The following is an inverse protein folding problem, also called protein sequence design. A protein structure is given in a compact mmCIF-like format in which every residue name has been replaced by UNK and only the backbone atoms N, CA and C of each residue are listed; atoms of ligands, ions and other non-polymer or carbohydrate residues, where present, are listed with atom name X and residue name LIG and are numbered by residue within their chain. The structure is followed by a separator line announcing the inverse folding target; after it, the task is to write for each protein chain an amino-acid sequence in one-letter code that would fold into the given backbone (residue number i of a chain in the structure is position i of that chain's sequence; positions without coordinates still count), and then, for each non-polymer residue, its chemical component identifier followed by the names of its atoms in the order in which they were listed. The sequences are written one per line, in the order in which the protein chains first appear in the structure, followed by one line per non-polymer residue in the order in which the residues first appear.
data_IF_570990085877
#
_entry.id   IF_570990085877
#
_cell.length_a   1.000
_cell.length_b   1.000
_cell.length_c   1.000
_cell.angle_alpha   90.00
_cell.angle_beta   90.00
_cell.angle_gamma   90.00
#
_symmetry.space_group_name_H-M   'P 1'
#
loop_
_entity.id
_entity.type
_entity.pdbx_description
1 polymer ?
#
# COMPACT_ATOMS: atom_id res chain seq x y z
N UNK A 1 7.65 2.06 -16.71
CA UNK A 1 8.96 0.79 -16.82
C UNK A 1 9.88 0.63 -16.01
N UNK A 2 10.64 1.60 -15.35
CA UNK A 2 12.14 1.57 -14.63
C UNK A 2 11.37 1.45 -13.05
N UNK A 3 10.37 2.02 -12.55
CA UNK A 3 9.75 1.69 -11.24
C UNK A 3 9.20 0.69 -11.03
N UNK A 4 8.97 -0.33 -11.87
CA UNK A 4 8.29 -1.70 -11.56
C UNK A 4 9.57 -2.60 -11.44
N UNK A 5 10.81 -2.51 -12.41
CA UNK A 5 11.77 -3.08 -12.13
C UNK A 5 12.65 -2.93 -10.64
N UNK A 6 12.53 -1.62 -10.50
CA UNK A 6 13.26 -1.57 -8.82
C UNK A 6 12.69 -2.19 -7.84
N UNK A 7 11.35 -2.05 -7.81
CA UNK A 7 10.61 -2.97 -7.20
C UNK A 7 10.09 -4.67 -7.26
N UNK A 8 9.94 -5.23 -8.46
CA UNK A 8 10.28 -6.51 -8.33
C UNK A 8 12.35 -6.64 -7.78
N UNK A 9 12.95 -6.02 -7.69
CA UNK A 9 14.41 -5.91 -7.64
C UNK A 9 14.44 -5.63 -6.19
N UNK A 10 13.71 -4.94 -5.52
CA UNK A 10 13.47 -5.23 -4.04
C UNK A 10 12.79 -6.14 -3.18
N UNK A 11 11.79 -6.78 -4.11
CA UNK A 11 11.16 -7.70 -3.69
C UNK A 11 12.10 -9.15 -4.22
N UNK A 12 12.90 -9.13 -5.34
CA UNK A 12 13.77 -10.62 -5.43
C UNK A 12 14.57 -10.14 -4.31
N UNK A 13 15.31 -9.09 -4.12
CA UNK A 13 16.12 -9.37 -2.87
C UNK A 13 15.85 -9.42 -1.35
N UNK A 14 14.96 -9.18 -0.92
CA UNK A 14 13.82 -9.65 0.03
C UNK A 14 13.92 -11.22 0.40
N UNK A 15 13.60 -11.84 -1.17
CA UNK A 15 13.18 -12.86 -1.25
C UNK A 15 14.57 -14.03 -1.84
N UNK A 16 15.89 -13.32 -1.59
CA UNK A 16 17.14 -14.08 -2.09
C UNK A 16 17.92 -14.47 -0.75
N UNK A 17 17.72 -13.79 0.21
CA UNK A 17 18.44 -13.66 1.59
C UNK A 17 18.42 -14.74 2.78
N UNK A 18 16.73 -15.79 2.42
CA UNK A 18 16.70 -16.82 3.50
C UNK A 18 16.19 -17.99 3.17
N UNK A 19 16.20 -19.22 4.10
CA UNK A 19 15.27 -19.80 3.28
C UNK A 19 13.57 -19.99 3.34
N UNK A 20 13.34 -19.04 2.60
CA UNK A 20 12.05 -18.80 2.50
C UNK A 20 10.80 -19.64 2.62
N UNK A 21 10.88 -20.54 2.48
CA UNK A 21 9.74 -21.81 3.11
C UNK A 21 9.75 -22.02 4.17
N UNK A 22 8.99 -21.09 4.74
CA UNK A 22 8.62 -20.96 6.07
C UNK A 22 8.96 -20.23 7.36
N UNK A 23 9.15 -19.28 6.88
CA UNK A 23 9.53 -17.80 7.78
C UNK A 23 9.17 -16.38 6.79
N UNK A 24 8.19 -16.40 5.77
CA UNK A 24 7.55 -15.33 5.87
C UNK A 24 5.90 -15.92 5.53
N UNK A 25 4.93 -15.14 6.31
CA UNK A 25 3.75 -14.99 6.04
C UNK A 25 3.09 -14.41 5.05
N UNK A 26 2.71 -14.06 4.18
CA UNK A 26 1.61 -13.53 2.90
C UNK A 26 0.78 -13.31 3.28
N UNK A 27 0.09 -12.49 2.99
CA UNK A 27 -1.43 -12.13 2.83
C UNK A 27 -2.37 -11.42 2.13
N UNK A 28 -3.51 -11.72 1.01
CA UNK A 28 -3.58 -10.83 0.25
C UNK A 28 -5.07 -11.10 -0.46
N UNK A 29 -4.98 -9.97 -1.52
CA UNK A 29 -6.27 -10.36 -1.98
C UNK A 29 -5.84 -9.74 -3.50
N UNK A 30 -6.81 -9.93 -4.70
CA UNK A 30 -6.72 -10.07 -5.74
C UNK A 30 -8.54 -9.41 -6.02
N UNK A 31 -8.42 -8.13 -6.73
CA UNK A 31 -10.12 -8.18 -7.08
C UNK A 31 -10.20 -7.81 -8.44
N UNK A 32 -10.80 -8.09 -9.31
CA UNK A 32 -11.17 -7.38 -10.48
C UNK A 32 -12.72 -6.52 -10.75
N UNK A 33 -13.03 -5.25 -11.27
CA UNK A 33 -13.90 -4.71 -11.02
C UNK A 33 -14.14 -4.28 -12.27
N UNK A 34 -15.25 -4.68 -13.38
CA UNK A 34 -15.63 -4.30 -14.90
C UNK A 34 -16.94 -3.21 -14.42
N UNK A 35 -16.79 -1.94 -14.93
CA UNK A 35 -17.87 -0.74 -15.02
C UNK A 35 -17.93 -0.77 -16.33
N UNK A 36 -19.29 -0.92 -16.44
CA UNK A 36 -19.77 -0.36 -18.01
C UNK A 36 -21.08 0.76 -17.48
N UNK A 37 -20.74 1.89 -18.86
CA UNK A 37 -21.74 2.74 -18.15
C UNK A 37 -22.43 3.35 -19.94
N UNK A 38 -23.35 3.02 -20.22
CA UNK A 38 -24.32 3.52 -21.15
C UNK A 38 -25.02 4.66 -20.99
N UNK A 39 -24.64 5.60 -22.19
CA UNK A 39 -25.41 6.90 -22.45
C UNK A 39 -25.86 6.40 -23.68
N UNK A 40 -27.17 7.24 -24.19
CA UNK A 40 -27.95 7.50 -25.48
C UNK A 40 -26.59 7.49 -26.59
N UNK A 41 -25.79 8.43 -26.30
CA UNK A 41 -24.50 8.33 -27.42
C UNK A 41 -23.02 7.98 -26.60
N UNK A 42 -22.88 6.94 -26.12
CA UNK A 42 -22.11 6.47 -25.62
C UNK A 42 -21.66 5.40 -24.76
N UNK A 43 -20.99 4.10 -25.22
CA UNK A 43 -20.38 3.31 -24.43
C UNK A 43 -19.36 2.93 -23.77
N UNK A 44 -18.68 3.13 -22.63
CA UNK A 44 -17.67 2.83 -22.30
C UNK A 44 -17.87 1.95 -21.16
N UNK A 45 -16.41 0.83 -21.47
CA UNK A 45 -16.13 -0.25 -20.53
C UNK A 45 -15.29 0.37 -19.55
N UNK A 46 -15.09 0.19 -17.83
CA UNK A 46 -13.77 0.09 -17.52
C UNK A 46 -13.46 -0.67 -16.80
N UNK A 47 -12.27 -1.29 -16.64
CA UNK A 47 -12.05 -2.31 -16.11
C UNK A 47 -10.55 -1.77 -15.00
N UNK A 48 -10.79 -2.46 -14.01
CA UNK A 48 -10.04 -2.27 -12.98
C UNK A 48 -9.50 -3.68 -11.98
N UNK A 49 -7.82 -3.92 -11.67
CA UNK A 49 -7.61 -4.84 -11.27
C UNK A 49 -7.00 -4.53 -9.95
N UNK A 50 -7.34 -4.76 -8.94
CA UNK A 50 -6.48 -4.27 -8.03
C UNK A 50 -5.77 -4.90 -7.13
N UNK A 51 -4.85 -5.04 -6.72
CA UNK A 51 -3.96 -5.89 -5.85
C UNK A 51 -3.39 -5.45 -4.49
N UNK A 52 -3.85 -5.84 -3.45
CA UNK A 52 -3.01 -5.59 -2.14
C UNK A 52 -2.95 -6.70 -1.19
N UNK A 53 -1.28 -6.72 -1.03
CA UNK A 53 -0.58 -7.93 -0.54
C UNK A 53 0.08 -7.03 0.87
N UNK A 54 0.48 -8.22 1.10
CA UNK A 54 1.16 -7.93 3.01
C UNK A 54 1.80 -9.22 3.10
N UNK A 55 3.21 -8.53 3.67
CA UNK A 55 4.26 -9.72 3.77
C UNK A 55 4.77 -9.58 5.36
N UNK A 56 4.42 -10.61 6.08
CA UNK A 56 4.77 -10.63 7.53
C UNK A 56 6.41 -11.23 7.80
N UNK A 57 7.45 -11.02 8.31
CA UNK A 57 9.08 -11.65 8.30
C UNK A 57 8.14 -12.64 9.78
N UNK A 58 8.37 -13.92 9.88
CA UNK A 58 8.15 -15.03 11.06
C UNK A 58 8.82 -14.53 12.06
N UNK A 59 10.45 -14.32 11.97
CA UNK A 59 11.64 -13.62 12.65
C UNK A 59 11.19 -12.21 13.52
N UNK A 60 10.23 -11.43 12.76
CA UNK A 60 9.88 -10.09 12.94
C UNK A 60 8.35 -9.85 12.95
N UNK A 61 7.44 -10.46 13.75
CA UNK A 61 6.18 -9.96 13.97
C UNK A 61 5.71 -8.61 14.38
N UNK A 62 6.64 -8.01 14.79
CA UNK A 62 6.37 -6.85 15.04
C UNK A 62 6.60 -5.92 13.32
N UNK A 63 7.24 -6.61 12.16
CA UNK A 63 7.31 -5.76 11.17
C UNK A 63 6.67 -5.81 10.38
N UNK A 64 5.67 -5.55 9.32
CA UNK A 64 5.26 -5.86 8.10
C UNK A 64 4.77 -5.11 6.74
N UNK A 65 5.31 -5.46 5.87
CA UNK A 65 5.44 -4.99 4.49
C UNK A 65 4.25 -4.84 3.89
N UNK A 66 3.68 -3.81 3.56
CA UNK A 66 2.00 -3.55 3.02
C UNK A 66 2.36 -2.68 1.34
N UNK A 67 1.75 -3.94 0.45
CA UNK A 67 1.51 -2.75 -0.95
C UNK A 67 -0.07 -3.00 -1.48
N UNK A 68 0.15 -1.70 -2.17
CA UNK A 68 -1.63 -1.57 -2.84
C UNK A 68 -1.55 -0.83 -4.45
N UNK A 69 -2.00 -2.04 -5.37
CA UNK A 69 -1.78 -1.70 -6.78
C UNK A 69 -3.08 -1.61 -7.53
N UNK A 70 -3.05 -0.60 -8.40
CA UNK A 70 -4.26 -0.56 -9.00
C UNK A 70 -3.74 -1.13 -10.99
N UNK A 71 -3.94 -1.87 -11.53
CA UNK A 71 -3.87 -1.82 -12.92
C UNK A 71 -5.47 -0.61 -13.09
N UNK A 72 -5.84 -0.10 -14.38
CA UNK A 72 -6.92 0.36 -15.05
C UNK A 72 -6.55 0.40 -16.34
N UNK A 73 -8.37 -0.10 -17.20
CA UNK A 73 -7.98 0.52 -18.50
C UNK A 73 -9.71 1.23 -18.38
N UNK A 74 -9.65 2.73 -18.71
CA UNK A 74 -10.63 3.20 -18.90
C UNK A 74 -11.49 3.62 -20.63
N UNK A 75 -12.15 3.00 -21.10
CA UNK A 75 -12.70 2.89 -22.45
C UNK A 75 -11.76 2.75 -23.19
N UNK A 76 -11.22 3.19 -24.43
CA UNK A 76 -10.18 3.21 -24.81
C UNK A 76 -9.19 3.76 -24.69
N UNK A 77 -8.63 4.46 -23.82
CA UNK A 77 -7.48 4.61 -22.82
C UNK A 77 -6.40 3.62 -22.93
N UNK A 78 -5.00 4.55 -22.92
CA UNK A 78 -4.04 3.47 -22.26
C UNK A 78 -4.29 2.64 -20.63
N UNK A 79 -3.49 1.68 -20.40
CA UNK A 79 -3.49 1.32 -19.37
C UNK A 79 -3.17 2.36 -18.64
N UNK A 80 -3.50 2.86 -17.21
CA UNK A 80 -3.07 3.18 -15.86
C UNK A 80 -2.76 2.35 -15.29
N UNK A 81 -1.59 2.71 -14.41
CA UNK A 81 -0.55 2.19 -13.13
C UNK A 81 -1.12 2.78 -12.18
N UNK A 82 -1.42 2.66 -10.83
CA UNK A 82 -1.27 3.13 -9.69
C UNK A 82 -1.23 2.56 -8.25
N UNK A 83 0.16 3.25 -7.79
CA UNK A 83 0.46 2.60 -6.17
C UNK A 83 0.61 3.24 -5.60
N UNK A 84 -1.18 2.88 -4.70
CA UNK A 84 -1.72 4.11 -3.47
C UNK A 84 -1.09 3.59 -2.10
N UNK A 85 -0.48 2.36 -1.92
CA UNK A 85 0.01 1.74 -0.78
C UNK A 85 1.57 1.30 -0.70
N UNK A 86 2.68 1.94 -0.37
CA UNK A 86 3.73 0.80 -0.09
C UNK A 86 4.46 1.82 0.60
N UNK A 87 4.61 0.67 1.56
CA UNK A 87 5.03 0.89 3.20
C UNK A 87 5.75 -0.49 4.43
N UNK A 88 6.66 0.16 4.76
CA UNK A 88 7.25 -0.78 5.50
C UNK A 88 6.03 -0.04 7.26
N UNK A 89 5.87 -0.96 8.11
CA UNK A 89 5.28 -0.69 9.32
C UNK A 89 5.97 -1.65 10.54
N UNK A 90 6.50 -0.90 11.61
CA UNK A 90 6.70 -1.26 12.45
C UNK A 90 6.47 -1.23 13.89
N UNK A 91 5.77 -2.02 14.67
CA UNK A 91 5.50 -1.82 16.26
C UNK A 91 6.74 -2.38 16.69
N UNK A 92 6.96 -1.11 17.07
CA UNK A 92 8.33 -0.91 18.35
C UNK A 92 7.50 -1.42 19.40
N UNK A 93 6.44 -0.65 20.42
CA UNK A 93 5.82 -1.38 21.40
C UNK A 93 4.48 -1.55 20.91
N UNK A 94 4.11 -2.79 20.81
CA UNK A 94 2.84 -3.44 20.44
C UNK A 94 1.85 -2.90 21.51
N UNK A 95 0.93 -2.01 20.72
CA UNK A 95 -0.40 -1.16 21.16
C UNK A 95 0.11 0.19 21.85
N UNK A 96 0.85 0.20 21.45
CA UNK A 96 1.47 1.81 22.25
C UNK A 96 2.16 2.36 20.88
N UNK A 97 3.27 1.80 20.72
CA UNK A 97 4.01 2.53 19.53
C UNK A 97 4.26 1.68 18.14
N UNK A 98 3.62 2.26 16.97
CA UNK A 98 3.89 2.12 15.74
C UNK A 98 4.44 3.11 14.93
N UNK A 99 5.65 2.59 13.87
CA UNK A 99 5.97 3.55 12.77
C UNK A 99 5.50 2.86 11.37
N UNK A 100 5.48 3.54 10.67
CA UNK A 100 5.04 3.36 9.29
C UNK A 100 5.76 4.19 8.32
N UNK A 101 6.57 3.71 7.24
CA UNK A 101 7.66 4.04 6.24
C UNK A 101 7.46 3.72 5.03
N UNK A 102 7.22 4.86 4.38
CA UNK A 102 6.78 4.81 2.75
C UNK A 102 5.33 5.44 2.22
N UNK A 103 5.12 4.87 1.27
CA UNK A 103 3.65 5.76 0.77
C UNK A 103 2.52 5.08 1.31
N UNK A 104 1.71 5.89 1.54
CA UNK A 104 0.77 5.38 2.92
C UNK A 104 -0.51 6.00 2.69
N UNK A 105 -2.05 5.93 2.22
CA UNK A 105 -3.05 7.10 2.71
C UNK A 105 -2.93 6.73 3.88
N UNK A 106 -3.90 8.30 4.65
CA UNK A 106 -3.61 8.81 5.91
C UNK A 106 -5.08 9.51 5.85
N UNK A 107 -5.85 8.82 7.18
CA UNK A 107 -7.48 9.41 7.10
C UNK A 107 -7.19 10.12 8.48
N UNK A 108 -7.28 11.22 8.86
CA UNK A 108 -6.83 11.39 10.08
C UNK A 108 -7.41 13.03 10.04
N UNK A 109 -8.48 13.84 10.37
CA UNK A 109 -9.05 15.06 10.31
C UNK A 109 -8.61 15.65 9.47
N UNK A 110 -7.22 16.51 10.29
CA UNK A 110 -6.45 17.61 9.77
C UNK A 110 -5.80 17.43 8.30
N UNK A 111 -5.73 15.95 7.65
CA UNK A 111 -5.33 15.63 6.69
C UNK A 111 -6.14 14.21 6.27
N UNK A 112 -6.30 14.00 4.88
CA UNK A 112 -6.90 13.38 4.01
C UNK A 112 -6.24 13.24 2.94
N UNK A 113 -5.35 11.90 2.64
CA UNK A 113 -5.15 12.27 1.48
C UNK A 113 -3.76 10.42 1.33
N UNK A 114 -2.90 10.68 0.23
CA UNK A 114 -1.42 9.47 0.25
C UNK A 114 -0.64 10.43 0.49
N UNK A 115 0.26 10.00 1.49
CA UNK A 115 1.44 10.38 1.92
C UNK A 115 2.92 9.76 1.62
N UNK A 116 3.71 10.39 1.00
CA UNK A 116 5.02 9.49 1.37
C UNK A 116 6.10 9.97 2.65
N UNK A 117 6.21 8.94 3.38
CA UNK A 117 6.98 9.88 4.84
C UNK A 117 6.47 8.98 5.80
N UNK A 118 7.05 9.09 6.86
CA UNK A 118 7.07 8.66 8.27
C UNK A 118 5.42 9.05 8.72
N UNK A 119 4.72 8.12 9.42
CA UNK A 119 3.77 8.24 10.31
C UNK A 119 4.25 7.40 11.85
N UNK A 120 4.19 8.14 12.45
CA UNK A 120 4.76 7.66 13.91
C UNK A 120 2.89 7.83 14.76
N UNK A 121 2.36 6.51 15.22
CA UNK A 121 1.29 6.33 16.01
C UNK A 121 1.63 6.15 17.46
N UNK A 122 1.48 6.88 18.39
CA UNK A 122 0.89 7.02 19.83
C UNK A 122 0.15 6.47 20.63
N UNK A 123 -0.02 5.65 21.70
CA UNK A 123 -1.24 5.61 22.72
C UNK A 123 -0.61 5.61 23.90
N UNK A 124 -0.93 6.69 24.22
CA UNK A 124 -0.26 7.26 25.82
C UNK A 124 -1.23 6.33 26.90
N UNK A 125 -2.98 6.32 26.47
CA UNK A 125 -3.83 6.18 26.90
C UNK A 125 -4.67 5.04 26.41
N UNK A 126 -5.64 3.93 26.65
CA UNK A 126 -6.49 3.12 26.17
C UNK A 126 -7.01 4.01 25.31
N UNK A 127 -7.81 5.19 25.71
CA UNK A 127 -8.57 6.42 24.50
C UNK A 127 -8.14 7.05 23.95
N UNK A 128 -6.44 7.59 24.33
CA UNK A 128 -6.04 8.83 23.35
C UNK A 128 -4.78 8.11 21.97
N UNK A 129 -4.69 8.79 21.42
CA UNK A 129 -4.03 8.13 20.25
C UNK A 129 -3.44 9.95 19.77
N UNK A 130 -2.20 9.81 19.73
CA UNK A 130 -1.58 10.49 19.50
C UNK A 130 -0.83 10.08 17.86
N UNK A 131 -0.32 11.04 16.78
CA UNK A 131 0.12 10.63 15.69
C UNK A 131 0.66 11.76 15.39
N UNK A 132 1.95 11.45 14.69
CA UNK A 132 2.56 12.48 14.03
C UNK A 132 2.79 12.01 12.78
N UNK A 133 3.49 12.80 11.59
CA UNK A 133 3.02 12.93 10.37
C UNK A 133 4.47 13.95 9.80
N UNK A 134 5.17 12.87 9.14
CA UNK A 134 6.41 14.00 8.81
C UNK A 134 6.62 13.24 7.08
N UNK A 135 6.65 13.79 5.90
CA UNK A 135 6.46 13.92 4.48
C UNK A 135 6.05 14.49 3.58
N UNK A 136 6.27 14.26 2.51
CA UNK A 136 5.23 14.89 1.58
C UNK A 136 3.80 14.20 0.68
N UNK A 137 3.08 15.25 0.82
CA UNK A 137 1.60 14.71 -0.42
C UNK A 137 1.95 14.05 -1.23
N UNK A 138 2.05 12.64 -2.05
CA UNK A 138 2.02 11.97 -2.49
C UNK A 138 1.65 12.88 -3.91
N UNK A 139 2.45 12.88 -5.31
CA UNK A 139 1.59 13.83 -5.96
C UNK A 139 -0.06 12.82 -6.66
N UNK A 140 -0.55 13.80 -6.99
CA UNK A 140 -1.59 13.05 -7.79
C UNK A 140 -1.40 12.50 -9.09
N UNK A 141 -0.79 11.06 -9.11
CA UNK A 141 -0.99 10.44 -10.28
C UNK A 141 -2.13 10.69 -11.20
#
# INVERSE_FOLDING_TARGET
MTRLSVLLICVMWFLSGAPLVGQVRISGFTESSVYTFETPTAHQGNFYQNTRLKVLPATHPRLAFSTYFRVGKLGRAAWSERMYSFYLRWKAAPNRLSFTLGRQFVYRGVLSGTLDGLLSTFHPHRTVTVSLFAGMAAPPD
#
